data_IF_219846541787
#
_entry.id   IF_219846541787
#
_cell.length_a   1.000
_cell.length_b   1.000
_cell.length_c   1.000
_cell.angle_alpha   90.00
_cell.angle_beta   90.00
_cell.angle_gamma   90.00
#
_symmetry.space_group_name_H-M   'P 1'
#
loop_
_entity.id
_entity.type
_entity.pdbx_description
1 polymer ?
#
# COMPACT_ATOMS: atom_id res chain seq x y z
N UNK A 1 22.23 -52.11 -17.96
CA UNK A 1 22.16 -52.13 -16.54
C UNK A 1 21.20 -50.79 -16.21
N UNK A 2 19.54 -51.27 -15.81
CA UNK A 2 18.73 -50.48 -15.76
C UNK A 2 19.11 -50.31 -14.05
N UNK A 3 18.80 -48.91 -13.89
CA UNK A 3 18.75 -48.30 -12.19
C UNK A 3 16.88 -47.73 -12.11
N UNK A 4 16.31 -48.55 -11.57
CA UNK A 4 14.77 -48.77 -11.29
C UNK A 4 14.81 -47.42 -10.23
N UNK A 5 13.41 -45.95 -10.38
CA UNK A 5 13.12 -45.09 -9.67
C UNK A 5 12.20 -45.55 -8.50
N UNK A 6 12.57 -45.46 -7.40
CA UNK A 6 11.40 -45.68 -6.55
C UNK A 6 10.81 -44.47 -6.21
N UNK A 7 9.56 -44.65 -6.59
CA UNK A 7 8.57 -43.86 -5.87
C UNK A 7 7.87 -44.09 -4.31
N UNK A 8 8.17 -42.62 -3.77
CA UNK A 8 7.42 -42.75 -2.12
C UNK A 8 6.27 -42.90 -2.32
N UNK A 9 4.93 -43.64 -1.85
CA UNK A 9 3.71 -43.35 -1.96
C UNK A 9 4.15 -42.70 -0.04
N UNK A 10 2.66 -41.67 -0.06
CA UNK A 10 2.43 -41.20 1.25
C UNK A 10 0.66 -41.64 1.39
N UNK A 11 0.55 -42.32 3.18
CA UNK A 11 -0.94 -42.65 2.66
C UNK A 11 -1.63 -41.56 3.13
N UNK A 12 -3.13 -41.39 2.91
CA UNK A 12 -4.35 -40.50 3.44
C UNK A 12 -4.92 -40.22 4.56
N UNK A 13 -4.60 -39.58 5.39
CA UNK A 13 -5.27 -39.66 6.37
C UNK A 13 -6.72 -40.26 6.95
N UNK A 14 -6.95 -41.09 7.67
CA UNK A 14 -8.39 -41.15 8.25
C UNK A 14 -9.68 -40.69 8.61
N UNK A 15 -10.53 -40.43 7.71
CA UNK A 15 -11.56 -39.47 8.18
C UNK A 15 -12.35 -40.29 9.40
N UNK A 16 -12.17 -39.27 10.78
CA UNK A 16 -13.02 -40.43 11.52
C UNK A 16 -13.54 -38.37 12.00
N UNK A 17 -15.25 -39.01 11.68
CA UNK A 17 -16.89 -38.08 11.28
C UNK A 17 -16.54 -37.48 12.88
N UNK A 18 -16.30 -36.41 13.31
CA UNK A 18 -17.19 -35.65 14.50
C UNK A 18 -18.46 -34.64 14.16
N UNK A 19 -19.76 -34.54 15.31
CA UNK A 19 -20.44 -34.39 14.71
C UNK A 19 -20.78 -32.84 15.15
N UNK A 20 -22.01 -32.28 14.50
CA UNK A 20 -21.61 -30.83 14.41
C UNK A 20 -22.28 -30.07 15.63
N UNK A 21 -21.27 -29.11 16.65
CA UNK A 21 -22.42 -28.36 17.29
C UNK A 21 -22.44 -26.80 16.87
N UNK A 22 -23.99 -26.97 17.65
CA UNK A 22 -24.58 -26.01 17.35
C UNK A 22 -24.15 -24.24 16.78
N UNK A 23 -24.08 -24.02 15.98
CA UNK A 23 -24.04 -22.60 15.63
C UNK A 23 -25.32 -21.64 15.84
N UNK A 24 -25.19 -21.43 17.02
CA UNK A 24 -26.40 -20.20 17.09
C UNK A 24 -26.36 -18.99 16.65
N UNK A 25 -27.15 -19.02 15.26
CA UNK A 25 -27.77 -17.74 14.40
C UNK A 25 -27.88 -16.15 14.92
N UNK A 26 -26.85 -15.33 14.80
CA UNK A 26 -26.92 -14.36 15.44
C UNK A 26 -27.57 -13.40 14.32
N UNK A 27 -28.65 -12.98 14.23
CA UNK A 27 -29.42 -12.42 13.06
C UNK A 27 -28.93 -10.85 13.51
N UNK A 28 -28.41 -10.77 11.81
CA UNK A 28 -28.03 -8.74 12.07
C UNK A 28 -29.27 -8.34 11.37
N UNK A 29 -29.51 -7.39 12.53
CA UNK A 29 -30.17 -6.33 12.31
C UNK A 29 -29.73 -5.50 11.58
N UNK A 30 -30.24 -5.14 10.13
CA UNK A 30 -30.17 -3.97 9.52
C UNK A 30 -30.42 -2.64 10.37
N UNK A 31 -29.55 -2.06 10.69
CA UNK A 31 -30.19 -0.72 11.01
C UNK A 31 -29.31 0.35 9.99
N UNK A 32 -30.18 0.53 8.81
CA UNK A 32 -30.17 1.35 8.04
C UNK A 32 -30.85 2.66 8.62
N UNK A 33 -29.44 3.59 9.18
CA UNK A 33 -30.10 5.15 9.36
C UNK A 33 -28.58 5.48 10.05
N UNK A 34 -27.91 6.80 9.02
CA UNK A 34 -27.17 7.57 9.55
C UNK A 34 -25.47 7.01 9.48
N UNK A 35 -25.23 6.83 8.08
CA UNK A 35 -23.67 6.25 8.01
C UNK A 35 -23.11 7.59 6.84
N UNK A 36 -24.16 9.16 6.56
CA UNK A 36 -23.69 9.86 5.76
C UNK A 36 -22.49 10.82 6.35
N UNK A 37 -21.58 11.22 7.48
CA UNK A 37 -21.06 11.96 8.32
C UNK A 37 -19.83 11.61 8.59
N UNK A 38 -19.46 10.35 8.13
CA UNK A 38 -18.11 9.76 9.32
C UNK A 38 -17.38 9.21 8.28
N UNK A 39 -17.43 8.96 7.01
CA UNK A 39 -16.52 8.34 6.30
C UNK A 39 -15.65 9.89 5.13
N UNK A 40 -15.80 10.93 5.60
CA UNK A 40 -15.43 12.43 5.45
C UNK A 40 -13.77 12.30 5.73
N UNK A 41 -13.71 12.15 6.88
CA UNK A 41 -12.19 12.46 7.86
C UNK A 41 -10.92 11.31 7.62
N UNK A 42 -11.21 10.43 7.00
CA UNK A 42 -10.09 9.61 6.84
C UNK A 42 -9.13 9.66 5.47
N UNK A 43 -10.09 10.33 4.39
CA UNK A 43 -9.61 10.53 2.87
C UNK A 43 -10.14 12.02 2.70
N UNK A 44 -10.27 12.84 3.40
CA UNK A 44 -10.19 13.96 3.25
C UNK A 44 -8.40 14.49 3.40
N UNK A 45 -7.77 14.83 2.08
CA UNK A 45 -6.54 15.09 1.88
C UNK A 45 -6.46 16.28 2.59
N UNK A 46 -5.74 16.15 3.66
CA UNK A 46 -5.65 17.16 4.90
C UNK A 46 -5.18 18.53 4.31
N UNK A 47 -6.18 19.20 4.12
CA UNK A 47 -6.22 20.91 3.67
C UNK A 47 -5.00 22.37 4.39
N UNK A 48 -4.36 21.40 5.30
CA UNK A 48 -3.72 22.08 6.13
C UNK A 48 -2.28 22.11 6.04
N UNK A 49 -1.79 21.83 5.11
CA UNK A 49 -0.02 22.39 4.34
C UNK A 49 -0.16 22.44 2.84
N UNK A 50 -0.19 24.06 3.23
CA UNK A 50 -0.31 25.11 2.01
C UNK A 50 -0.53 24.38 0.41
N UNK A 51 -1.74 24.15 0.67
CA UNK A 51 -2.46 23.55 -0.98
C UNK A 51 -2.96 24.83 -1.26
N UNK A 52 -1.81 24.23 -2.57
CA UNK A 52 -1.70 25.11 -4.22
C UNK A 52 -3.42 25.16 -4.67
N UNK A 53 -4.33 26.40 -4.20
CA UNK A 53 -5.45 26.30 -4.42
C UNK A 53 -5.61 25.36 -6.03
N UNK A 54 -6.85 24.61 -5.82
CA UNK A 54 -7.28 24.03 -6.84
C UNK A 54 -7.11 25.45 -8.08
N UNK A 55 -6.26 25.65 -9.05
CA UNK A 55 -6.82 26.71 -10.13
C UNK A 55 -7.98 25.88 -11.28
N UNK A 56 -8.97 26.52 -11.21
CA UNK A 56 -10.04 26.12 -11.95
C UNK A 56 -9.51 25.66 -13.30
N UNK A 57 -9.91 23.96 -13.86
CA UNK A 57 -9.69 23.30 -14.47
C UNK A 57 -9.88 23.96 -16.05
N UNK A 58 -9.18 23.75 -16.86
CA UNK A 58 -9.88 24.12 -18.43
C UNK A 58 -11.42 23.37 -18.37
N UNK A 59 -12.02 24.20 -19.12
CA UNK A 59 -13.06 24.05 -19.95
C UNK A 59 -12.92 22.46 -20.22
N UNK A 60 -14.10 21.44 -19.69
CA UNK A 60 -14.49 19.93 -20.18
C UNK A 60 -13.30 19.34 -19.54
N UNK A 61 -12.24 19.46 -18.93
CA UNK A 61 -11.29 18.95 -18.21
C UNK A 61 -11.86 17.57 -17.31
N UNK A 62 -12.91 17.67 -16.49
CA UNK A 62 -14.02 16.89 -15.70
C UNK A 62 -13.77 15.28 -16.89
N UNK A 63 -13.38 15.43 -17.95
CA UNK A 63 -13.72 14.24 -19.06
C UNK A 63 -12.09 13.84 -19.29
N UNK A 64 -11.18 14.72 -19.08
CA UNK A 64 -9.83 14.34 -19.82
C UNK A 64 -9.03 13.70 -18.12
N UNK A 65 -7.68 13.10 -18.96
CA UNK A 65 -7.14 13.26 -17.74
C UNK A 65 -6.13 14.33 -17.64
N UNK A 66 -5.30 14.63 -16.21
CA UNK A 66 -4.78 15.51 -16.08
C UNK A 66 -3.33 15.93 -16.55
N UNK A 67 -2.88 16.77 -17.07
CA UNK A 67 -1.77 17.06 -17.86
C UNK A 67 -0.38 17.02 -16.80
N UNK A 68 0.43 16.14 -17.59
CA UNK A 68 1.60 16.17 -16.78
C UNK A 68 3.24 16.56 -17.71
N UNK A 69 3.86 17.57 -16.27
CA UNK A 69 4.83 18.09 -16.93
C UNK A 69 5.85 17.64 -16.39
N UNK A 70 6.77 17.02 -17.47
CA UNK A 70 8.17 16.86 -17.04
C UNK A 70 8.99 17.97 -17.00
N UNK A 71 9.61 18.52 -16.10
CA UNK A 71 10.57 19.41 -15.41
C UNK A 71 12.06 18.60 -15.72
N UNK A 72 12.47 17.43 -15.36
CA UNK A 72 13.97 17.01 -15.44
C UNK A 72 13.91 15.58 -16.16
N UNK A 73 14.63 15.55 -17.17
CA UNK A 73 14.91 14.05 -17.83
C UNK A 73 15.52 14.17 -18.15
N UNK A 74 16.79 13.07 -17.97
CA UNK A 74 18.12 12.85 -18.62
C UNK A 74 17.50 11.88 -19.90
N UNK A 75 19.47 11.38 -20.52
CA UNK A 75 19.41 10.20 -21.52
C UNK A 75 19.81 8.74 -20.70
N UNK A 76 19.60 8.87 -19.15
CA UNK A 76 19.64 7.92 -18.66
C UNK A 76 18.41 7.48 -17.31
N UNK A 77 17.64 8.12 -18.24
CA UNK A 77 16.11 8.12 -17.22
C UNK A 77 15.93 6.60 -17.61
N UNK A 78 14.86 5.48 -16.54
CA UNK A 78 14.32 4.12 -16.77
C UNK A 78 13.98 3.63 -18.34
N UNK A 79 13.91 2.78 -18.68
CA UNK A 79 12.67 2.20 -19.99
C UNK A 79 11.64 1.70 -19.15
N UNK A 80 10.69 2.42 -19.34
CA UNK A 80 8.98 1.73 -19.39
C UNK A 80 8.22 2.96 -19.21
N UNK A 81 7.17 2.36 -19.47
CA UNK A 81 5.83 3.85 -19.43
C UNK A 81 5.87 4.00 -17.86
N UNK A 82 5.33 4.94 -17.76
CA UNK A 82 4.66 5.69 -15.97
C UNK A 82 3.24 5.05 -16.00
N UNK A 83 3.19 4.84 -14.96
CA UNK A 83 1.78 4.17 -14.25
C UNK A 83 1.31 5.18 -13.00
N UNK A 84 -0.01 5.76 -13.27
CA UNK A 84 -0.54 6.52 -12.23
C UNK A 84 -1.91 6.23 -12.18
N UNK A 85 -2.96 6.81 -11.22
CA UNK A 85 -3.92 7.01 -11.00
C UNK A 85 -4.45 8.40 -10.33
N UNK A 86 -4.16 9.45 -11.07
CA UNK A 86 -4.62 10.61 -10.99
C UNK A 86 -6.15 11.10 -9.98
N UNK A 87 -6.34 12.03 -9.64
CA UNK A 87 -7.15 12.16 -8.69
C UNK A 87 -6.97 13.80 -8.36
N UNK A 88 -8.16 14.69 -8.34
CA UNK A 88 -8.04 16.30 -7.49
C UNK A 88 -8.40 17.18 -8.56
N UNK A 89 -8.85 18.53 -8.12
CA UNK A 89 -8.75 19.61 -8.84
C UNK A 89 -9.49 19.41 -10.33
N UNK A 90 -10.53 18.49 -10.17
CA UNK A 90 -12.05 18.49 -11.33
C UNK A 90 -11.65 17.54 -12.95
N UNK A 91 -10.42 17.36 -12.61
CA UNK A 91 -9.95 16.33 -13.50
C UNK A 91 -10.80 14.69 -13.68
N UNK A 92 -10.93 13.96 -14.31
CA UNK A 92 -11.22 13.09 -14.00
C UNK A 92 -10.08 12.11 -13.47
N UNK A 93 -10.86 11.41 -12.56
CA UNK A 93 -10.50 10.49 -11.94
C UNK A 93 -9.80 9.07 -12.84
N UNK A 94 -8.96 8.41 -12.75
CA UNK A 94 -8.69 6.66 -13.32
C UNK A 94 -7.26 6.49 -13.82
N UNK A 95 -6.81 5.16 -14.02
CA UNK A 95 -5.68 4.51 -14.08
C UNK A 95 -5.35 5.28 -15.61
N UNK A 96 -4.24 6.00 -15.52
CA UNK A 96 -3.33 6.24 -16.62
C UNK A 96 -1.90 5.98 -16.67
N UNK A 97 -1.40 6.02 -18.52
CA UNK A 97 0.04 5.01 -18.66
C UNK A 97 -0.09 6.49 -19.80
N UNK A 98 1.29 6.68 -19.17
CA UNK A 98 2.09 7.91 -19.78
C UNK A 98 3.31 7.07 -20.43
N UNK A 99 4.01 7.95 -21.69
CA UNK A 99 5.44 7.67 -22.01
C UNK A 99 6.80 8.36 -20.95
N UNK A 100 7.96 8.24 -20.92
CA UNK A 100 8.73 8.83 -20.05
C UNK A 100 9.15 10.47 -20.35
N UNK A 101 8.09 10.97 -22.05
CA UNK A 101 7.84 12.24 -21.99
C UNK A 101 6.15 13.33 -21.44
N UNK A 102 6.26 12.43 -20.69
CA UNK A 102 4.30 12.96 -20.07
C UNK A 102 3.43 12.88 -21.15
N UNK A 103 3.37 11.93 -22.24
CA UNK A 103 2.09 12.08 -23.12
C UNK A 103 1.33 11.03 -22.91
N UNK A 104 0.23 10.90 -22.62
CA UNK A 104 -0.69 10.06 -22.28
C UNK A 104 -0.43 9.18 -23.76
N UNK A 105 -0.59 7.47 -23.22
CA UNK A 105 -0.90 6.54 -23.88
C UNK A 105 -1.98 5.79 -24.14
N UNK A 106 -2.50 5.71 -22.51
CA UNK A 106 -4.07 5.31 -22.24
C UNK A 106 -4.75 5.98 -21.16
N UNK A 107 -5.87 6.13 -20.79
CA UNK A 107 -6.51 6.86 -19.63
C UNK A 107 -8.11 6.18 -19.53
N UNK A 108 -8.29 5.45 -18.18
CA UNK A 108 -10.03 5.09 -18.03
C UNK A 108 -10.23 6.12 -17.45
N UNK A 109 -11.05 6.80 -17.75
CA UNK A 109 -11.84 8.00 -16.86
C UNK A 109 -12.57 7.00 -15.85
N UNK A 110 -13.21 7.25 -14.72
CA UNK A 110 -13.83 6.75 -14.09
C UNK A 110 -15.32 7.45 -13.58
N UNK A 111 -16.38 6.63 -13.12
CA UNK A 111 -17.09 8.01 -12.69
C UNK A 111 -17.29 8.71 -11.84
N UNK A 112 -17.85 9.72 -12.08
CA UNK A 112 -17.68 10.68 -11.03
C UNK A 112 -17.96 10.85 -9.55
N UNK A 113 -16.97 10.95 -8.92
CA UNK A 113 -16.42 10.71 -7.55
C UNK A 113 -16.00 9.37 -7.02
N UNK A 114 -15.46 8.67 -7.96
CA UNK A 114 -15.01 7.18 -7.87
C UNK A 114 -13.42 7.85 -8.19
N UNK A 115 -12.56 7.26 -7.21
CA UNK A 115 -10.83 7.13 -7.28
C UNK A 115 -10.56 5.88 -7.61
N UNK A 116 -9.14 5.72 -8.35
CA UNK A 116 -8.47 4.74 -8.79
C UNK A 116 -7.33 4.80 -8.14
N UNK A 117 -6.46 3.52 -7.14
CA UNK A 117 -5.11 3.48 -6.37
C UNK A 117 -4.44 2.33 -7.34
N UNK A 118 -3.06 2.00 -6.84
CA UNK A 118 -2.34 1.27 -6.81
C UNK A 118 -2.45 0.70 -8.23
N UNK A 119 -1.95 1.70 -9.52
CA UNK A 119 -2.82 1.10 -10.69
C UNK A 119 -1.30 1.06 -11.30
N UNK A 120 -0.68 -0.45 -11.53
CA UNK A 120 0.13 -1.61 -12.13
C UNK A 120 0.03 -2.42 -12.76
N UNK A 121 1.11 -3.31 -13.54
CA UNK A 121 1.40 -3.79 -14.39
C UNK A 121 1.24 -5.39 -13.52
N UNK A 122 0.89 -6.10 -13.29
CA UNK A 122 0.81 -7.57 -12.58
C UNK A 122 1.25 -9.35 -14.15
N UNK A 123 1.16 -10.05 -13.22
CA UNK A 123 1.04 -11.29 -13.43
C UNK A 123 0.06 -12.02 -13.42
N UNK A 124 -1.04 -12.53 -14.61
CA UNK A 124 -2.12 -13.57 -14.16
C UNK A 124 -1.87 -14.35 -15.13
N UNK A 125 -2.13 -15.43 -14.13
CA UNK A 125 -2.12 -17.19 -15.49
C UNK A 125 -0.71 -16.87 -16.89
N UNK A 126 0.25 -16.45 -15.80
CA UNK A 126 1.55 -16.07 -16.83
C UNK A 126 1.21 -15.22 -18.02
N UNK A 127 0.00 -14.33 -18.06
CA UNK A 127 0.06 -13.18 -19.02
C UNK A 127 -0.11 -11.78 -17.85
N UNK A 128 1.00 -10.59 -18.79
CA UNK A 128 0.84 -9.89 -18.51
C UNK A 128 -1.22 -8.39 -18.47
N UNK A 129 -0.97 -8.14 -17.23
CA UNK A 129 -2.06 -7.58 -16.89
C UNK A 129 -2.25 -6.22 -16.26
N UNK A 130 -3.23 -5.10 -16.55
CA UNK A 130 -3.49 -4.19 -15.66
C UNK A 130 -4.10 -4.41 -14.19
N UNK A 131 -4.04 -4.28 -13.29
CA UNK A 131 -4.67 -3.67 -12.05
C UNK A 131 -4.66 -2.23 -11.17
N UNK A 132 -5.90 -2.13 -10.63
CA UNK A 132 -5.52 -1.03 -9.48
C UNK A 132 -7.34 -1.37 -9.03
N UNK A 133 -6.91 -0.91 -7.36
CA UNK A 133 -8.08 -0.63 -6.95
C UNK A 133 -9.12 0.37 -7.43
N UNK A 134 -10.26 0.63 -7.17
CA UNK A 134 -11.41 1.36 -7.84
C UNK A 134 -12.84 1.51 -7.22
N UNK A 135 -12.89 2.59 -6.09
CA UNK A 135 -13.92 2.60 -5.08
C UNK A 135 -14.48 4.20 -4.57
N UNK A 136 -15.22 4.36 -3.64
CA UNK A 136 -15.82 5.64 -3.15
C UNK A 136 -15.58 5.62 -1.74
N UNK A 137 -14.61 5.56 -0.48
CA UNK A 137 -14.56 5.78 0.34
C UNK A 137 -14.00 4.29 1.20
N UNK A 138 -14.98 3.62 1.67
CA UNK A 138 -14.95 2.26 1.89
C UNK A 138 -15.53 1.33 1.19
N UNK A 139 -16.29 1.92 -0.08
CA UNK A 139 -16.53 1.07 -0.71
C UNK A 139 -15.98 0.55 -2.14
N UNK A 140 -15.17 -0.09 -2.68
CA UNK A 140 -14.42 -0.47 -3.82
C UNK A 140 -13.72 -1.87 -4.20
N UNK A 141 -13.42 -2.31 -5.27
CA UNK A 141 -13.18 -3.46 -5.73
C UNK A 141 -11.73 -3.04 -6.65
N UNK A 142 -11.19 -4.13 -6.16
CA UNK A 142 -10.03 -4.24 -7.50
C UNK A 142 -10.37 -5.07 -8.52
N UNK A 143 -9.96 -4.29 -9.57
CA UNK A 143 -9.68 -5.01 -10.84
C UNK A 143 -8.56 -5.37 -11.81
N UNK A 144 -8.85 -6.24 -12.44
CA UNK A 144 -8.43 -6.79 -13.57
C UNK A 144 -8.08 -7.01 -15.13
N UNK A 145 -7.60 -6.19 -15.89
CA UNK A 145 -7.52 -6.14 -17.30
C UNK A 145 -6.93 -6.46 -18.04
N UNK A 146 -6.62 -6.93 -18.83
CA UNK A 146 -6.32 -7.81 -20.02
C UNK A 146 -4.94 -7.14 -21.04
N UNK A 147 -4.33 -7.06 -21.50
CA UNK A 147 -3.54 -6.11 -22.72
C UNK A 147 -4.36 -5.87 -23.96
N UNK A 148 -5.96 -5.97 -23.44
CA UNK A 148 -6.92 -5.39 -24.72
C UNK A 148 -7.88 -4.32 -24.14
N UNK A 149 -7.39 -3.80 -22.55
CA UNK A 149 -8.01 -3.22 -22.02
C UNK A 149 -9.40 -3.73 -21.31
N UNK A 150 -9.22 -5.05 -21.44
CA UNK A 150 -10.97 -5.64 -21.10
C UNK A 150 -10.99 -6.15 -19.96
N UNK A 151 -11.88 -6.17 -18.77
CA UNK A 151 -12.02 -6.49 -17.56
C UNK A 151 -11.85 -7.94 -17.98
N UNK A 152 -11.00 -8.97 -16.77
CA UNK A 152 -11.57 -10.15 -16.93
C UNK A 152 -11.19 -10.67 -15.76
N UNK A 153 -11.60 -9.93 -14.83
CA UNK A 153 -11.45 -10.75 -12.74
C UNK A 153 -11.81 -9.23 -12.48
N UNK A 154 -12.88 -9.34 -11.13
CA UNK A 154 -12.39 -8.59 -9.91
C UNK A 154 -12.21 -9.47 -8.84
N UNK A 155 -12.03 -8.73 -7.66
CA UNK A 155 -11.44 -9.21 -6.26
C UNK A 155 -12.49 -8.28 -5.26
N UNK A 156 -12.62 -8.55 -4.97
CA UNK A 156 -13.02 -7.93 -2.84
C UNK A 156 -12.74 -8.53 -1.89
N UNK A 157 -12.91 -8.15 -0.91
CA UNK A 157 -12.57 -8.82 0.40
C UNK A 157 -13.88 -9.60 0.56
N UNK A 158 -13.83 -10.26 1.37
CA UNK A 158 -14.31 -11.41 2.32
C UNK A 158 -14.94 -11.40 2.91
N UNK A 159 -15.46 -12.13 3.81
CA UNK A 159 -16.18 -12.19 5.47
C UNK A 159 -16.65 -10.95 5.79
N UNK A 160 -17.16 -10.16 4.60
CA UNK A 160 -18.41 -9.08 5.54
C UNK A 160 -17.42 -7.80 5.48
N UNK A 161 -16.14 -7.62 5.01
CA UNK A 161 -15.24 -6.39 5.46
C UNK A 161 -14.91 -6.05 4.35
N UNK A 162 -14.68 -4.35 4.46
CA UNK A 162 -14.50 -3.53 3.45
C UNK A 162 -13.11 -3.80 2.44
N UNK A 163 -13.26 -3.63 0.95
CA UNK A 163 -11.70 -3.93 0.37
C UNK A 163 -11.12 -2.15 1.03
N UNK A 164 -10.05 -2.63 1.06
CA UNK A 164 -9.25 -1.54 1.50
C UNK A 164 -8.41 -1.15 0.39
N UNK A 165 -8.21 0.58 -0.27
CA UNK A 165 -7.36 1.01 -1.36
C UNK A 165 -6.36 1.07 -1.64
N UNK A 166 -5.34 0.22 -0.51
CA UNK A 166 -4.00 0.57 -0.59
C UNK A 166 -3.25 -0.04 -1.35
N UNK A 167 -3.75 -1.53 -1.09
CA UNK A 167 -2.45 -2.93 -1.90
C UNK A 167 -3.55 -3.90 -2.35
N UNK A 168 -3.14 -4.38 -4.18
CA UNK A 168 -3.54 -5.10 -4.33
C UNK A 168 -2.56 -5.95 -5.56
N UNK A 169 -2.42 -7.26 -5.10
CA UNK A 169 -1.33 -8.23 -5.69
C UNK A 169 -1.69 -9.27 -5.78
N UNK A 170 -1.53 -9.57 -7.13
CA UNK A 170 -1.52 -10.85 -7.61
C UNK A 170 -0.27 -11.59 -6.91
N UNK A 171 -0.11 -13.08 -6.70
CA UNK A 171 0.77 -14.25 -6.03
C UNK A 171 1.34 -14.54 -7.01
N UNK A 172 2.21 -15.21 -7.53
CA UNK A 172 2.91 -16.53 -8.70
C UNK A 172 2.12 -17.35 -8.73
N UNK A 173 1.28 -17.57 -7.77
CA UNK A 173 0.41 -18.50 -7.92
C UNK A 173 -1.17 -18.33 -8.01
N UNK A 174 -1.25 -17.37 -8.63
CA UNK A 174 -2.62 -16.17 -9.26
C UNK A 174 -3.56 -16.79 -7.88
N UNK A 175 -3.83 -16.37 -6.36
CA UNK A 175 -4.52 -15.86 -5.79
C UNK A 175 -4.23 -14.24 -5.96
N UNK A 176 -5.11 -13.32 -5.03
CA UNK A 176 -4.96 -12.33 -4.57
C UNK A 176 -4.72 -11.91 -3.32
N UNK A 177 -3.43 -11.07 -2.81
CA UNK A 177 -3.06 -10.87 -1.00
C UNK A 177 -3.90 -9.48 -1.75
N UNK A 178 -4.75 -9.24 -0.91
CA UNK A 178 -5.66 -7.86 -0.60
C UNK A 178 -5.53 -6.92 1.10
N UNK A 179 -5.43 -5.78 0.84
CA UNK A 179 -5.68 -5.05 2.23
C UNK A 179 -7.29 -5.32 2.43
N UNK A 180 -7.72 -5.32 3.56
CA UNK A 180 -9.50 -5.38 4.20
C UNK A 180 -9.47 -4.50 5.48
N UNK A 181 -10.53 -3.98 5.47
CA UNK A 181 -10.79 -3.22 6.75
C UNK A 181 -11.47 -3.68 7.50
N UNK A 182 -12.36 -3.09 8.99
CA UNK A 182 -13.64 -3.85 9.36
C UNK A 182 -13.57 -2.74 10.57
N UNK A 183 -14.79 -2.12 10.60
CA UNK A 183 -15.06 -1.38 12.57
C UNK A 183 -15.62 -2.80 13.58
N UNK A 184 -14.88 -2.17 14.56
CA UNK A 184 -14.55 -3.60 15.63
C UNK A 184 -14.96 -2.49 17.08
N UNK A 185 -14.59 -3.14 18.36
CA UNK A 185 -14.51 -2.71 19.42
C UNK A 185 -13.55 -3.44 20.61
N UNK A 186 -12.83 -2.33 21.06
CA UNK A 186 -11.66 -2.69 21.91
C UNK A 186 -11.99 -2.38 23.13
N UNK A 187 -11.37 -3.36 24.12
CA UNK A 187 -11.27 -2.71 25.88
C UNK A 187 -9.98 -2.57 25.96
N UNK A 188 -9.70 -0.99 26.12
CA UNK A 188 -8.59 -0.53 26.20
C UNK A 188 -7.95 0.25 27.49
N UNK A 189 -8.80 -0.64 28.76
CA UNK A 189 -8.79 -0.30 30.10
C UNK A 189 -7.07 -0.32 30.58
N UNK A 190 -6.72 -1.45 29.70
CA UNK A 190 -5.12 -1.66 30.43
C UNK A 190 -4.23 -0.98 29.84
N UNK A 191 -4.77 -0.09 28.72
CA UNK A 191 -3.87 1.42 28.64
C UNK A 191 -4.53 2.59 28.76
N UNK A 192 -4.99 2.05 30.26
CA UNK A 192 -5.92 4.05 30.39
C UNK A 192 -6.78 4.45 29.50
N UNK A 193 -7.48 3.44 28.75
CA UNK A 193 -8.84 3.73 27.40
C UNK A 193 -10.06 3.07 28.33
N UNK A 194 -11.07 3.38 27.66
CA UNK A 194 -12.26 2.91 27.87
C UNK A 194 -12.63 1.20 27.84
N UNK A 195 -13.31 0.98 27.97
CA UNK A 195 -13.60 -0.85 28.45
C UNK A 195 -14.91 -0.80 26.38
N UNK A 196 -14.81 0.00 25.86
CA UNK A 196 -15.61 0.04 24.57
C UNK A 196 -15.34 0.34 23.13
N UNK A 197 -13.92 0.91 23.53
CA UNK A 197 -13.60 2.21 22.74
C UNK A 197 -13.76 1.25 21.13
N UNK A 198 -14.63 1.88 20.15
CA UNK A 198 -14.67 1.72 18.93
C UNK A 198 -13.14 1.77 17.75
N UNK A 199 -13.05 1.03 17.16
CA UNK A 199 -11.64 0.78 16.03
C UNK A 199 -12.31 0.96 14.87
N UNK A 200 -11.00 0.52 14.35
CA UNK A 200 -10.72 0.61 12.95
C UNK A 200 -9.68 -0.64 12.97
N UNK A 201 -10.31 -1.87 12.29
CA UNK A 201 -8.96 -2.84 12.16
C UNK A 201 -8.33 -3.28 11.00
N UNK A 202 -7.30 -3.36 10.93
CA UNK A 202 -6.71 -3.58 9.22
C UNK A 202 -6.08 -5.30 9.04
N UNK A 203 -6.84 -5.65 7.86
CA UNK A 203 -6.67 -7.07 7.66
C UNK A 203 -5.64 -7.42 6.73
N UNK A 204 -5.53 -8.55 6.42
CA UNK A 204 -4.92 -8.83 5.41
C UNK A 204 -5.13 -10.01 4.30
N UNK A 205 -6.39 -10.50 3.54
CA UNK A 205 -6.62 -11.60 2.95
C UNK A 205 -5.87 -11.83 1.46
N UNK A 206 -5.77 -13.52 1.66
CA UNK A 206 -5.74 -14.10 0.43
C UNK A 206 -6.92 -14.49 -0.34
N UNK A 207 -7.09 -13.75 -1.45
CA UNK A 207 -8.27 -14.42 -1.83
C UNK A 207 -7.76 -15.27 -3.55
N UNK A 208 -8.56 -16.52 -3.39
CA UNK A 208 -8.75 -16.97 -5.23
C UNK A 208 -9.52 -16.37 -5.69
N UNK A 209 -8.56 -15.71 -6.86
CA UNK A 209 -9.50 -14.76 -7.25
C UNK A 209 -10.77 -15.16 -8.91
N UNK A 210 -10.15 -16.57 -8.44
CA UNK A 210 -11.21 -16.86 -9.47
C UNK A 210 -13.24 -17.24 -9.15
N UNK A 211 -13.20 -17.61 -7.54
CA UNK A 211 -14.27 -17.93 -6.76
C UNK A 211 -14.43 -16.90 -5.94
N UNK A 212 -13.34 -15.70 -5.46
CA UNK A 212 -13.66 -15.29 -4.44
C UNK A 212 -13.58 -15.43 -2.87
N UNK A 213 -13.22 -17.20 -3.04
CA UNK A 213 -12.80 -17.66 -1.18
C UNK A 213 -11.36 -16.89 -1.06
N UNK A 214 -11.86 -16.59 0.21
CA UNK A 214 -11.04 -16.49 1.47
C UNK A 214 -10.01 -17.58 1.86
N UNK A 215 -9.08 -17.68 1.59
CA UNK A 215 -7.74 -18.88 1.69
C UNK A 215 -7.11 -18.53 3.10
N UNK A 216 -6.57 -16.99 3.26
CA UNK A 216 -5.76 -17.10 4.27
C UNK A 216 -6.37 -15.40 4.92
N UNK A 217 -6.14 -15.53 6.23
CA UNK A 217 -6.92 -14.14 6.77
C UNK A 217 -5.89 -13.71 7.88
N UNK A 218 -5.33 -12.38 8.25
CA UNK A 218 -4.27 -12.19 9.08
C UNK A 218 -5.36 -10.88 9.60
N UNK A 219 -5.31 -10.61 10.80
CA UNK A 219 -6.10 -9.14 11.93
C UNK A 219 -5.36 -8.80 12.77
N UNK A 220 -4.75 -7.53 12.46
CA UNK A 220 -3.94 -6.56 13.30
C UNK A 220 -4.63 -6.60 14.89
N UNK A 221 -5.58 -6.67 15.14
CA UNK A 221 -6.10 -7.13 16.61
C UNK A 221 -5.76 -8.01 17.21
N UNK A 222 -5.50 -9.08 16.49
CA UNK A 222 -4.99 -10.14 17.38
C UNK A 222 -3.23 -10.25 17.21
N UNK A 223 -2.81 -9.64 16.71
CA UNK A 223 -1.23 -9.67 16.49
C UNK A 223 -0.49 -8.63 17.23
N UNK A 224 -1.19 -7.14 17.08
CA UNK A 224 -0.66 -6.65 17.62
C UNK A 224 -0.95 -5.55 18.44
N UNK A 225 -0.66 -5.44 19.90
CA UNK A 225 -1.51 -4.35 20.63
C UNK A 225 -1.48 -3.08 20.14
N UNK A 226 -2.54 -2.29 20.93
CA UNK A 226 -2.99 -1.55 20.53
C UNK A 226 -2.18 -0.06 21.20
N UNK A 227 -1.61 -0.22 22.15
CA UNK A 227 -0.35 0.57 22.64
C UNK A 227 0.95 0.60 22.16
N UNK A 228 0.75 0.12 20.97
CA UNK A 228 1.88 0.19 19.85
C UNK A 228 1.78 1.40 18.67
N UNK A 229 0.31 1.64 18.63
CA UNK A 229 0.07 2.82 18.01
C UNK A 229 0.66 4.61 18.37
N UNK A 230 1.39 4.71 17.52
CA UNK A 230 1.26 6.56 17.60
C UNK A 230 0.39 7.10 17.24
N UNK A 231 -0.64 6.90 16.68
CA UNK A 231 -2.11 7.64 16.53
C UNK A 231 -2.97 7.97 18.06
N UNK A 232 -3.06 9.40 18.20
CA UNK A 232 -3.95 9.15 19.02
C UNK A 232 -5.14 8.99 19.22
N UNK A 233 -5.15 7.99 20.47
CA UNK A 233 -6.86 8.12 20.80
C UNK A 233 -7.92 9.11 20.44
N UNK A 234 -9.11 8.84 19.90
CA UNK A 234 -10.38 9.71 19.82
C UNK A 234 -10.34 10.24 21.02
N UNK A 235 -10.58 11.66 21.71
CA UNK A 235 -11.48 11.60 22.66
C UNK A 235 -12.47 11.00 23.05
N UNK A 236 -13.72 10.61 22.14
CA UNK A 236 -14.82 9.84 22.35
C UNK A 236 -14.95 8.32 21.91
N UNK A 237 -15.13 7.08 22.89
CA UNK A 237 -15.19 6.20 22.79
C UNK A 237 -15.99 5.29 21.50
N UNK A 238 -16.62 6.31 21.00
CA UNK A 238 -17.61 6.22 19.85
C UNK A 238 -17.24 6.28 19.05
N UNK A 239 -16.38 7.37 18.39
CA UNK A 239 -15.67 7.83 17.21
C UNK A 239 -14.18 6.55 16.78
N UNK A 240 -14.61 5.99 15.88
CA UNK A 240 -13.51 4.75 15.34
C UNK A 240 -12.11 5.38 15.50
N UNK A 241 -11.28 4.60 16.09
CA UNK A 241 -9.78 5.06 16.15
C UNK A 241 -9.25 3.63 15.29
N UNK A 242 -8.50 4.54 14.49
CA UNK A 242 -7.59 4.03 13.22
C UNK A 242 -6.69 3.97 13.51
N UNK A 243 -6.09 2.78 14.87
CA UNK A 243 -4.90 2.62 15.69
C UNK A 243 -3.64 1.82 14.88
N UNK A 244 -3.84 1.25 13.83
CA UNK A 244 -2.82 0.52 13.04
C UNK A 244 -3.05 1.02 11.52
N UNK A 245 -3.62 1.41 10.86
CA UNK A 245 -3.48 1.93 9.57
C UNK A 245 -2.82 0.99 8.68
N UNK A 246 -3.11 -0.04 8.52
CA UNK A 246 -2.75 -0.90 6.94
C UNK A 246 -2.64 -0.42 5.86
N UNK A 247 -1.40 -0.25 5.47
CA UNK A 247 -1.24 0.29 4.10
C UNK A 247 -0.50 -0.31 3.11
N UNK A 248 0.13 -1.40 3.14
CA UNK A 248 0.55 -2.10 2.06
C UNK A 248 0.49 -3.80 2.72
N UNK A 249 0.29 -4.79 1.81
CA UNK A 249 1.25 -5.95 2.12
C UNK A 249 1.96 -6.60 1.05
N UNK A 250 2.96 -7.25 0.98
CA UNK A 250 4.24 -7.99 -0.09
C UNK A 250 4.77 -8.91 0.33
N UNK A 251 4.96 -9.77 -0.79
CA UNK A 251 5.92 -10.87 -0.78
C UNK A 251 7.22 -10.41 -0.61
N UNK A 252 7.60 -11.11 0.46
CA UNK A 252 8.78 -11.33 0.47
C UNK A 252 9.70 -12.43 0.10
N UNK A 253 11.00 -12.22 0.05
CA UNK A 253 11.82 -13.31 -1.04
C UNK A 253 11.83 -14.61 -0.57
N UNK A 254 11.42 -15.05 0.85
CA UNK A 254 11.18 -15.92 1.13
C UNK A 254 9.57 -17.08 0.83
N UNK A 255 8.73 -16.11 0.60
CA UNK A 255 7.21 -16.41 -0.14
C UNK A 255 6.61 -16.12 1.59
N UNK A 256 7.39 -15.13 2.80
CA UNK A 256 6.42 -14.65 3.73
C UNK A 256 5.56 -13.40 3.70
N UNK A 257 5.15 -12.51 4.32
CA UNK A 257 4.28 -11.64 4.07
C UNK A 257 5.61 -10.37 4.89
N UNK A 258 5.24 -9.46 4.01
CA UNK A 258 5.87 -7.81 4.38
C UNK A 258 4.07 -7.17 4.91
N UNK A 259 4.18 -6.92 6.36
CA UNK A 259 3.01 -6.07 6.07
C UNK A 259 2.49 -5.32 7.19
N UNK A 260 2.39 -3.65 6.57
CA UNK A 260 2.74 -2.37 6.85
C UNK A 260 1.81 -1.55 7.25
N UNK A 261 2.37 -0.99 8.63
CA UNK A 261 1.39 -0.10 9.14
C UNK A 261 1.86 1.33 9.47
N UNK A 262 0.69 2.23 8.81
CA UNK A 262 1.43 3.94 9.22
C UNK A 262 1.30 4.31 10.61
N UNK A 263 0.22 3.86 11.34
CA UNK A 263 0.26 4.53 13.19
C UNK A 263 0.82 3.67 13.58
N UNK A 264 1.74 2.34 13.78
CA UNK A 264 2.46 1.56 14.68
C UNK A 264 4.17 1.89 14.14
N UNK A 265 3.71 2.51 12.82
CA UNK A 265 5.63 3.03 12.56
C UNK A 265 6.41 1.74 12.20
N UNK A 266 5.57 0.64 11.87
CA UNK A 266 6.32 -0.61 11.78
C UNK A 266 6.03 -1.37 10.92
N UNK A 267 6.98 -2.38 9.61
CA UNK A 267 7.02 -3.25 8.90
C UNK A 267 6.70 -4.70 10.08
N UNK A 268 6.17 -5.34 9.50
CA UNK A 268 6.09 -7.02 10.16
C UNK A 268 6.31 -7.87 9.12
N UNK A 269 6.97 -9.08 9.39
CA UNK A 269 7.27 -9.89 8.48
C UNK A 269 6.44 -11.65 9.44
N UNK A 270 5.50 -11.86 8.56
CA UNK A 270 4.33 -12.48 8.72
C UNK A 270 4.51 -13.79 8.06
N UNK A 271 4.61 -14.75 9.00
CA UNK A 271 4.60 -16.32 7.79
C UNK A 271 3.49 -16.52 7.57
N UNK A 272 3.32 -17.01 6.13
CA UNK A 272 1.92 -16.75 5.58
C UNK A 272 1.26 -17.80 6.20
N UNK A 273 1.55 -18.91 6.21
CA UNK A 273 1.33 -20.41 6.65
C UNK A 273 0.50 -20.25 8.29
N UNK A 274 1.22 -19.74 9.12
CA UNK A 274 0.67 -19.48 10.61
C UNK A 274 0.08 -18.41 11.07
N UNK A 275 0.31 -17.30 10.26
CA UNK A 275 0.16 -15.58 10.70
C UNK A 275 0.89 -15.45 12.03
N UNK A 276 2.14 -15.90 12.70
CA UNK A 276 2.62 -15.47 13.40
C UNK A 276 3.83 -14.44 13.02
N UNK A 277 4.03 -13.35 13.84
CA UNK A 277 4.91 -11.98 13.03
C UNK A 277 6.65 -12.77 13.83
N UNK A 278 7.25 -12.74 12.45
CA UNK A 278 8.59 -13.44 12.50
C UNK A 278 9.26 -12.63 13.24
N UNK A 279 9.14 -11.08 12.71
CA UNK A 279 10.04 -9.98 13.08
C UNK A 279 9.41 -8.83 13.02
N UNK A 280 9.51 -7.42 13.54
CA UNK A 280 9.32 -5.74 13.30
C UNK A 280 10.12 -5.52 13.51
N UNK A 281 10.00 -4.31 12.25
CA UNK A 281 11.05 -3.15 11.86
C UNK A 281 10.64 -1.76 12.20
N UNK A 282 10.98 -1.38 12.95
CA UNK A 282 10.82 0.16 13.53
C UNK A 282 9.37 0.05 14.61
N UNK A 283 9.21 1.25 15.34
CA UNK A 283 8.03 1.30 15.81
C UNK A 283 8.64 0.83 17.54
N UNK A 284 7.37 0.56 18.03
CA UNK A 284 7.61 0.86 19.67
C UNK A 284 8.06 -0.96 20.06
N UNK A 285 8.14 -1.64 19.39
CA UNK A 285 8.87 -3.26 19.58
C UNK A 285 9.57 -3.74 18.74
N UNK A 286 10.46 -2.65 18.34
CA UNK A 286 11.39 -3.28 16.51
C UNK A 286 12.14 -4.23 17.59
N UNK A 287 12.42 -5.33 16.68
CA UNK A 287 13.25 -6.79 16.37
C UNK A 287 14.78 -5.95 16.67
N UNK A 288 14.90 -5.16 15.74
CA UNK A 288 16.18 -4.19 15.11
C UNK A 288 16.63 -3.41 15.88
N UNK A 289 17.69 -3.15 16.64
CA UNK A 289 18.59 -2.19 17.06
C UNK A 289 18.79 -1.19 15.50
N UNK A 290 17.98 0.13 15.33
CA UNK A 290 18.14 1.01 14.53
C UNK A 290 19.64 1.74 14.20
N UNK A 291 19.83 1.79 13.24
CA UNK A 291 20.87 2.80 12.50
C UNK A 291 21.13 3.39 11.22
N UNK A 292 22.11 3.94 11.03
CA UNK A 292 22.31 4.81 9.95
C UNK A 292 23.91 4.55 9.43
N UNK A 293 23.96 4.30 8.27
CA UNK A 293 25.56 4.67 7.95
C UNK A 293 26.39 5.89 7.38
N UNK A 294 27.53 5.77 7.26
CA UNK A 294 27.90 7.34 7.20
C UNK A 294 27.50 7.81 5.77
N UNK A 295 26.63 9.35 6.48
CA UNK A 295 25.96 10.27 5.58
C UNK A 295 24.18 10.38 5.30
N UNK A 296 23.87 8.97 6.33
CA UNK A 296 22.63 8.98 6.29
C UNK A 296 22.54 9.37 8.26
N UNK A 297 21.33 9.73 8.07
CA UNK A 297 20.53 10.35 9.38
C UNK A 297 18.81 9.65 9.99
N UNK A 298 19.04 9.16 11.02
CA UNK A 298 17.77 9.03 11.39
C UNK A 298 16.64 10.18 11.57
N UNK A 299 15.53 9.84 12.21
CA UNK A 299 14.45 10.71 12.35
C UNK A 299 14.23 11.47 13.80
N UNK A 300 14.11 12.67 13.87
CA UNK A 300 13.49 13.57 15.68
C UNK A 300 13.80 12.37 16.66
N UNK A 301 12.70 10.98 15.97
CA UNK A 301 12.42 10.44 17.16
C UNK A 301 13.37 8.94 17.24
N UNK A 302 14.24 8.70 16.45
CA UNK A 302 15.47 7.78 16.43
C UNK A 302 14.63 7.08 15.15
N UNK A 303 14.23 6.63 14.59
CA UNK A 303 13.46 5.81 13.84
C UNK A 303 14.06 6.06 11.96
N UNK A 304 13.82 5.17 11.94
CA UNK A 304 14.56 4.97 9.92
C UNK A 304 13.41 5.79 8.87
N UNK A 305 12.30 5.49 9.61
CA UNK A 305 11.17 6.09 8.92
C UNK A 305 10.09 5.75 9.93
N UNK A 306 9.50 6.62 9.92
CA UNK A 306 7.68 6.81 10.08
C UNK A 306 6.71 7.57 9.15
N UNK A 307 4.89 6.73 9.36
CA UNK A 307 3.83 7.23 8.96
C UNK A 307 4.19 6.44 7.02
N UNK A 308 5.43 5.30 7.11
CA UNK A 308 5.56 5.03 5.89
C UNK A 308 4.86 3.89 4.71
N UNK A 309 5.29 3.86 3.45
CA UNK A 309 4.38 2.82 2.88
C UNK A 309 4.97 1.98 1.80
N UNK A 310 4.79 1.54 1.29
CA UNK A 310 5.36 0.68 0.20
C UNK A 310 6.44 -0.34 0.82
N UNK A 311 6.55 -1.05 1.75
CA UNK A 311 7.71 -1.87 2.36
C UNK A 311 8.26 -2.64 0.95
N UNK A 312 8.90 -2.67 0.45
CA UNK A 312 9.55 -3.84 -0.80
C UNK A 312 11.18 -4.56 -0.96
N UNK A 313 10.75 -5.81 -0.86
CA UNK A 313 12.15 -6.70 -0.59
C UNK A 313 13.15 -6.48 -1.92
N UNK A 314 14.06 -5.78 -1.84
CA UNK A 314 14.85 -5.70 -2.93
C UNK A 314 16.24 -7.15 -3.10
N UNK A 315 16.30 -8.03 -2.40
CA UNK A 315 17.10 -9.10 -2.30
C UNK A 315 18.45 -8.88 -1.55
N UNK A 316 19.05 -9.68 -1.15
CA UNK A 316 20.24 -9.58 -0.25
C UNK A 316 19.67 -8.80 1.63
N UNK A 317 18.54 -9.03 1.45
CA UNK A 317 18.23 -8.47 3.16
C UNK A 317 18.15 -6.94 2.68
N UNK A 318 17.77 -6.72 2.01
CA UNK A 318 17.79 -5.18 1.70
C UNK A 318 16.26 -4.51 1.28
N UNK A 319 15.52 -4.20 1.19
CA UNK A 319 14.31 -3.44 1.81
C UNK A 319 14.26 -1.76 1.23
N UNK A 320 13.67 -1.24 0.38
CA UNK A 320 12.64 -0.35 0.36
C UNK A 320 11.18 0.45 0.78
N UNK A 321 11.00 1.74 1.24
CA UNK A 321 10.42 2.20 1.84
C UNK A 321 10.24 3.54 1.37
N UNK A 322 8.79 3.80 1.25
CA UNK A 322 8.85 5.43 0.82
C UNK A 322 7.87 5.85 2.38
N UNK A 323 9.19 7.24 3.34
CA UNK A 323 9.43 7.64 4.25
C UNK A 323 8.50 8.99 4.38
N UNK A 324 7.49 8.66 4.80
CA UNK A 324 6.27 9.88 4.51
C UNK A 324 6.96 11.09 5.68
N UNK A 325 7.47 10.78 6.75
CA UNK A 325 8.20 11.08 8.09
C UNK A 325 6.98 12.21 8.35
N UNK A 326 5.69 12.16 8.06
CA UNK A 326 4.37 12.71 8.79
C UNK A 326 3.36 12.35 8.20
N UNK A 327 1.92 13.26 9.31
CA UNK A 327 0.50 12.44 9.15
C UNK A 327 -0.03 13.64 8.42
N UNK A 328 0.35 14.92 8.32
CA UNK A 328 -0.21 16.66 7.96
C UNK A 328 -0.12 17.33 9.20
N UNK A 329 0.11 16.84 10.41
CA UNK A 329 0.39 17.16 11.65
C UNK A 329 1.17 17.19 12.68
N UNK A 330 1.76 16.07 12.66
CA UNK A 330 3.08 16.16 13.04
C UNK A 330 4.23 15.46 11.87
N UNK A 331 5.39 16.13 11.94
CA UNK A 331 6.59 16.24 11.11
C UNK A 331 8.03 15.67 11.70
N UNK A 332 8.95 14.66 11.67
CA UNK A 332 10.05 14.41 12.31
C UNK A 332 11.16 14.97 11.22
N UNK A 333 10.90 14.83 9.98
CA UNK A 333 11.90 15.31 9.12
C UNK A 333 10.93 16.41 8.06
N UNK A 334 11.93 17.14 7.86
CA UNK A 334 11.60 18.91 6.75
C UNK A 334 10.92 17.99 5.68
N UNK A 335 11.59 16.94 5.30
CA UNK A 335 10.92 16.43 3.64
C UNK A 335 10.84 15.18 3.92
N UNK A 336 9.75 14.68 3.09
CA UNK A 336 9.99 13.00 3.02
C UNK A 336 10.79 12.61 2.31
N UNK A 337 11.21 11.36 2.30
CA UNK A 337 12.36 10.45 1.35
C UNK A 337 11.69 9.05 1.04
N UNK A 338 12.41 8.34 -0.21
CA UNK A 338 12.73 7.08 0.04
C UNK A 338 13.95 6.26 0.27
N UNK A 339 13.84 5.47 1.01
CA UNK A 339 15.06 4.71 2.16
C UNK A 339 15.09 3.56 1.76
N UNK A 340 16.57 3.06 1.99
CA UNK A 340 17.26 1.63 1.59
C UNK A 340 17.40 1.33 2.65
N UNK A 341 16.89 0.28 2.99
CA UNK A 341 17.34 -0.41 4.82
C UNK A 341 17.67 -1.48 4.68
N UNK A 342 18.77 -2.58 5.05
CA UNK A 342 19.70 -3.40 5.00
C UNK A 342 19.06 -3.84 6.48
N UNK A 343 18.88 -5.38 6.88
CA UNK A 343 18.84 -6.10 8.07
C UNK A 343 19.74 -6.99 8.15
N UNK A 344 20.60 -7.07 9.05
CA UNK A 344 21.29 -8.28 9.49
C UNK A 344 20.46 -9.19 10.47
N UNK A 345 19.66 -9.88 10.29
CA UNK A 345 19.27 -10.99 11.08
C UNK A 345 19.90 -11.81 11.95
N UNK A 346 21.09 -11.65 11.87
CA UNK A 346 22.24 -12.45 13.18
C UNK A 346 22.55 -11.29 14.15
N UNK A 347 22.78 -10.14 13.90
CA UNK A 347 23.00 -9.37 14.95
C UNK A 347 22.10 -8.80 15.13
N UNK A 348 20.79 -9.10 14.67
CA UNK A 348 19.64 -7.85 14.85
C UNK A 348 19.96 -6.47 14.45
N UNK A 349 20.53 -5.88 13.40
CA UNK A 349 20.66 -4.46 13.13
C UNK A 349 19.82 -4.27 11.67
N UNK A 350 19.17 -3.17 11.83
CA UNK A 350 18.81 -2.95 10.76
C UNK A 350 19.14 -1.30 10.72
N UNK A 351 19.88 -1.22 9.37
CA UNK A 351 20.48 0.16 8.92
C UNK A 351 19.98 1.02 8.04
N UNK A 352 19.66 1.82 7.96
CA UNK A 352 19.76 2.95 7.02
C UNK A 352 20.74 3.34 5.75
N UNK A 353 21.17 2.52 4.67
CA UNK A 353 21.89 2.77 4.08
C UNK A 353 22.24 3.46 2.98
N UNK A 354 21.02 3.98 2.93
CA UNK A 354 20.24 4.92 1.45
C UNK A 354 19.23 5.83 1.81
N UNK A 355 19.10 6.91 1.25
CA UNK A 355 18.06 7.37 1.19
C UNK A 355 18.11 8.64 -0.17
N UNK A 356 16.82 9.06 -0.46
CA UNK A 356 17.09 10.26 -1.77
C UNK A 356 15.42 10.95 -1.29
N UNK A 357 15.94 11.85 -0.73
CA UNK A 357 14.90 13.01 -0.47
C UNK A 357 13.77 13.70 -1.87
N UNK A 358 12.70 14.26 -1.23
CA UNK A 358 11.59 14.79 -2.21
C UNK A 358 12.60 15.76 -2.86
N UNK A 359 12.75 15.97 -3.96
CA UNK A 359 13.55 17.26 -5.06
C UNK A 359 13.39 18.65 -4.21
N UNK A 360 11.98 18.75 -4.25
CA UNK A 360 11.80 20.25 -3.57
C UNK A 360 11.65 20.76 -2.55
N UNK A 361 12.33 19.36 -1.68
CA UNK A 361 12.29 19.53 -0.47
C UNK A 361 11.06 19.67 0.73
N UNK A 362 9.71 18.83 0.02
CA UNK A 362 8.40 18.83 0.34
C UNK A 362 8.41 17.49 1.72
N UNK A 363 7.22 18.10 2.39
CA UNK A 363 6.56 16.55 3.04
C UNK A 363 5.49 16.55 2.44
N UNK A 364 5.38 14.73 2.18
CA UNK A 364 4.09 14.08 1.45
C UNK A 364 3.87 14.03 2.69
N UNK A 365 2.43 14.51 3.42
CA UNK A 365 1.54 13.97 4.27
C UNK A 365 0.66 12.51 4.38
N UNK A 366 0.64 11.70 3.43
CA UNK A 366 0.76 10.30 3.31
C UNK A 366 0.91 9.80 1.98
N UNK A 367 0.54 8.63 1.38
CA UNK A 367 0.40 7.78 0.06
C UNK A 367 2.02 7.53 -0.19
N UNK A 368 2.29 7.64 -1.53
CA UNK A 368 3.76 7.13 -1.91
C UNK A 368 4.01 6.13 -1.92
N UNK A 369 5.29 5.59 -3.07
CA UNK A 369 5.56 4.57 -3.21
C UNK A 369 7.44 4.69 -3.73
N UNK A 370 8.07 3.59 -3.56
CA UNK A 370 9.58 3.59 -3.66
C UNK A 370 10.05 2.10 -4.15
N UNK A 371 9.82 2.92 -6.16
CA UNK A 371 10.11 1.08 -6.11
C UNK A 371 11.28 1.10 -6.89
N UNK A 372 12.23 -0.41 -6.84
CA UNK A 372 13.35 -0.40 -7.44
C UNK A 372 12.72 -1.24 -8.67
N UNK A 373 13.74 -0.09 -9.36
CA UNK A 373 13.72 -0.61 -11.24
C UNK A 373 14.93 -1.81 -11.51
N UNK A 374 14.79 -2.25 -12.74
CA UNK A 374 15.37 -3.87 -13.19
C UNK A 374 16.80 -3.38 -13.27
N UNK A 375 16.75 -1.72 -13.55
CA UNK A 375 18.76 -1.26 -13.41
C UNK A 375 19.51 -1.01 -12.48
N UNK A 376 18.13 -0.62 -11.09
CA UNK A 376 18.73 -0.62 -9.83
C UNK A 376 18.44 1.09 -9.41
N UNK A 377 17.55 1.85 -10.01
CA UNK A 377 17.58 2.98 -10.34
C UNK A 377 15.92 3.03 -9.07
N UNK A 378 15.73 4.04 -8.72
CA UNK A 378 14.74 3.93 -7.65
C UNK A 378 13.44 5.11 -8.12
N UNK A 379 12.48 4.73 -8.93
CA UNK A 379 11.01 5.63 -8.44
C UNK A 379 10.01 5.62 -7.83
N UNK A 380 9.86 7.12 -7.69
CA UNK A 380 9.46 7.21 -6.67
C UNK A 380 8.00 8.22 -6.64
N UNK A 381 6.61 7.32 -6.21
CA UNK A 381 5.50 8.46 -6.39
C UNK A 381 5.78 9.11 -5.33
N UNK A 382 5.68 10.28 -5.27
CA UNK A 382 5.24 11.30 -4.09
C UNK A 382 3.97 11.21 -3.02
N UNK A 383 3.28 10.56 -3.04
CA UNK A 383 1.85 10.08 -2.57
C UNK A 383 1.28 11.71 -2.82
N UNK A 384 0.96 12.22 -1.78
CA UNK A 384 0.31 13.16 -1.92
C UNK A 384 0.41 14.58 -2.00
N UNK A 385 1.50 14.52 -2.86
CA UNK A 385 2.26 15.57 -3.28
C UNK A 385 1.90 15.49 -4.86
N UNK A 386 1.93 16.90 -5.87
CA UNK A 386 2.00 16.29 -7.36
C UNK A 386 3.07 15.82 -8.35
N UNK A 387 3.69 15.06 -7.72
CA UNK A 387 5.43 15.16 -7.42
C UNK A 387 6.00 13.27 -8.22
N UNK A 388 6.54 13.29 -9.33
CA UNK A 388 6.95 11.49 -9.27
C UNK A 388 8.66 11.76 -9.93
N UNK A 389 9.18 11.04 -9.15
CA UNK A 389 10.74 11.44 -9.63
C UNK A 389 11.25 10.04 -9.77
N UNK A 390 12.88 9.57 -10.74
CA UNK A 390 13.61 8.40 -10.62
C UNK A 390 14.87 9.00 -10.41
N UNK A 391 15.56 8.44 -9.92
CA UNK A 391 16.57 8.45 -9.21
C UNK A 391 17.56 7.91 -9.40
N UNK A 392 18.98 7.31 -10.12
CA UNK A 392 20.12 6.44 -10.33
C UNK A 392 20.29 5.35 -9.35
N UNK A 393 20.95 4.57 -8.76
CA UNK A 393 21.71 4.00 -8.24
C UNK A 393 22.29 4.83 -6.67
N UNK A 394 23.53 6.14 -7.48
CA UNK A 394 24.17 6.90 -6.85
C UNK A 394 23.53 8.15 -6.15
N UNK A 395 21.75 7.87 -6.50
CA UNK A 395 21.20 9.18 -5.86
C UNK A 395 20.71 10.62 -6.93
N UNK A 396 21.33 10.34 -8.23
CA UNK A 396 21.34 11.50 -9.17
C UNK A 396 19.96 11.17 -9.51
N UNK A 397 19.59 12.55 -9.43
CA UNK A 397 17.92 13.16 -10.15
C UNK A 397 17.99 12.72 -11.41
N UNK A 398 17.25 11.59 -12.07
CA UNK A 398 17.36 11.27 -13.40
C UNK A 398 16.06 11.94 -14.38
N UNK A 399 15.04 11.79 -13.64
CA UNK A 399 13.66 12.13 -13.77
C UNK A 399 12.85 12.98 -12.84
N UNK A 400 12.23 13.74 -13.14
CA UNK A 400 11.17 14.74 -12.07
C UNK A 400 9.79 15.15 -13.14
N UNK A 401 8.77 14.80 -12.83
CA UNK A 401 7.84 15.28 -13.37
C UNK A 401 6.64 16.08 -12.63
N UNK A 402 6.01 16.95 -12.44
CA UNK A 402 4.63 17.22 -11.79
C UNK A 402 3.31 17.37 -12.63
N UNK A 403 2.61 16.96 -11.45
CA UNK A 403 0.51 17.26 -11.82
C UNK A 403 0.34 18.59 -11.73
N UNK A 404 -0.62 18.54 -12.14
CA UNK A 404 -1.57 20.01 -11.84
C UNK A 404 -1.80 20.03 -10.61
N UNK A 405 -1.69 21.68 -9.77
CA UNK A 405 -1.64 21.95 -8.27
C UNK A 405 -2.65 21.26 -7.60
N UNK A 406 -3.22 20.69 -6.52
CA UNK A 406 -3.68 19.86 -6.19
C UNK A 406 -4.39 18.76 -6.84
N UNK A 407 -3.67 18.10 -7.53
CA UNK A 407 -3.68 16.42 -8.58
C UNK A 407 -2.56 15.77 -7.50
N UNK A 408 -2.99 14.84 -7.07
CA UNK A 408 -1.81 13.98 -6.37
C UNK A 408 -2.18 12.48 -7.50
N UNK A 409 -1.25 11.38 -7.17
CA UNK A 409 -1.62 9.72 -7.62
C UNK A 409 -1.42 9.05 -5.97
N UNK A 410 -1.87 8.61 -5.91
CA UNK A 410 -1.27 7.64 -4.71
C UNK A 410 -0.19 7.06 -5.01
N UNK A 411 0.12 6.15 -5.84
CA UNK A 411 1.41 5.42 -6.31
C UNK A 411 1.93 6.12 -7.71
N UNK A 412 3.18 6.27 -7.86
CA UNK A 412 3.23 6.02 -9.36
C UNK A 412 4.88 4.65 -9.63
N UNK A 413 4.51 3.95 -10.74
CA UNK A 413 5.48 3.08 -11.43
C UNK A 413 6.11 3.22 -12.23
N UNK A 414 7.03 2.85 -13.10
CA UNK A 414 8.06 2.73 -14.18
C UNK A 414 7.87 1.34 -14.56
N UNK A 415 6.65 1.33 -15.34
CA UNK A 415 6.80 -0.61 -15.78
C UNK A 415 6.93 -0.80 -17.45
N UNK A 416 7.29 -1.87 -18.10
CA UNK A 416 7.08 -2.21 -19.33
C UNK A 416 5.55 -2.21 -19.74
N UNK A 417 5.04 -2.19 -20.51
CA UNK A 417 3.57 -2.49 -20.99
C UNK A 417 3.34 -2.68 -22.54
N UNK A 418 2.93 -3.67 -22.83
CA UNK A 418 2.65 -3.81 -24.40
C UNK A 418 1.44 -4.36 -24.94
N UNK A 419 0.42 -3.47 -25.11
CA UNK A 419 -0.99 -3.94 -25.19
C UNK A 419 -0.51 -5.01 -26.49
N UNK A 420 -2.06 -5.81 -26.65
CA UNK A 420 -2.19 -6.48 -27.82
C UNK A 420 -2.52 -5.69 -28.99
N UNK A 421 -1.83 -6.04 -30.34
CA UNK A 421 -2.30 -5.84 -31.26
C UNK A 421 -3.98 -5.89 -31.91
#
# INVERSE_FOLDING_TARGET
MHRAEKAFWFPAPDRRRSRPRHARRVAAAIVAGAVTALAGTACTAATSGTGAACHAPPSGAAHHAPPVKVLTQTADDGNGDIFIAPQGCGYASGPEILTSTGKVIWFHALPAGETATDFRTQTYQGRPVLTWFQGRGLSGTDYIYNDRYQQIAEVRAGNGYFTDFHEFLITPWNTALILADAFGTANLTSIGGPADQKVFDGFVQEIDIRTGKVLFQWNSAEHVPYRDSHNPRPASATIPWDWFHINAVHLDTDGNLLINSRFTWTTYKVNLHTGKIIWELGGKQSTFKLKAAPGQVLDTAGEIFAFQHDPAAIGNGEYTFFDDESDGSATLLPHSRAVTVKLDLTTRVATLVKSVDQPEGLVAPAEGNAQTTRNGDLFVGWGALPYISEFSPSGHLLFNAELPAGVSTYRAYRLPWRPAS
#
